data_IF_482158060471
#
_entry.id   IF_482158060471
#
_cell.length_a   1.000
_cell.length_b   1.000
_cell.length_c   1.000
_cell.angle_alpha   90.00
_cell.angle_beta   90.00
_cell.angle_gamma   90.00
#
_symmetry.space_group_name_H-M   'P 1'
#
loop_
_entity.id
_entity.type
_entity.pdbx_description
1 polymer ?
#
# COMPACT_ATOMS: atom_id res chain seq x y z
N UNK A 1 20.91 -16.16 3.01
CA UNK A 1 19.45 -16.08 3.40
C UNK A 1 18.58 -15.31 1.72
N UNK A 2 18.19 -16.11 1.37
CA UNK A 2 17.35 -15.86 -0.18
C UNK A 2 15.93 -15.16 -0.38
N UNK A 3 15.51 -14.16 0.41
CA UNK A 3 14.21 -13.53 0.12
C UNK A 3 13.90 -13.00 -1.06
N UNK A 4 13.16 -13.20 -2.03
CA UNK A 4 12.81 -12.72 -3.29
C UNK A 4 12.03 -11.32 -2.95
N UNK A 5 12.47 -10.13 -3.80
CA UNK A 5 11.69 -8.64 -3.50
C UNK A 5 11.88 -8.36 -4.98
N UNK A 6 10.15 -8.62 -5.00
CA UNK A 6 10.03 -8.27 -6.59
C UNK A 6 9.04 -6.82 -6.59
N UNK A 7 9.21 -5.82 -7.28
CA UNK A 7 8.85 -4.83 -7.07
C UNK A 7 8.40 -4.61 -8.86
N UNK A 8 6.72 -3.70 -8.99
CA UNK A 8 6.50 -2.88 -10.49
C UNK A 8 6.62 -1.47 -10.29
N UNK A 9 7.10 -0.90 -11.17
CA UNK A 9 7.09 0.54 -11.13
C UNK A 9 5.54 0.75 -12.05
N UNK A 10 4.64 1.42 -11.56
CA UNK A 10 3.81 1.47 -12.73
C UNK A 10 3.91 2.85 -13.81
N UNK A 11 4.05 2.39 -14.48
CA UNK A 11 4.02 3.74 -15.63
C UNK A 11 2.42 4.22 -15.85
N UNK A 12 1.59 5.29 -15.40
CA UNK A 12 0.56 5.12 -16.01
C UNK A 12 0.36 5.87 -17.05
N UNK A 13 -0.08 5.62 -18.38
CA UNK A 13 -0.20 6.06 -19.36
C UNK A 13 -1.46 6.65 -18.93
N UNK A 14 -1.87 8.16 -18.72
CA UNK A 14 -2.97 8.58 -18.39
C UNK A 14 -4.38 7.97 -19.49
N UNK A 15 -5.01 7.37 -18.72
CA UNK A 15 -6.56 6.93 -19.39
C UNK A 15 -7.61 7.57 -17.99
N UNK A 16 -8.82 8.03 -18.51
CA UNK A 16 -9.20 8.69 -17.81
C UNK A 16 -10.05 7.32 -16.81
N UNK A 17 -10.30 7.20 -15.51
CA UNK A 17 -10.67 6.42 -14.81
C UNK A 17 -9.80 6.44 -13.50
N UNK A 18 -9.24 7.33 -13.02
CA UNK A 18 -8.87 7.89 -11.60
C UNK A 18 -10.08 7.79 -10.98
N UNK A 19 -10.13 7.28 -9.74
CA UNK A 19 -11.19 7.42 -8.95
C UNK A 19 -10.58 8.67 -7.87
N UNK A 20 -11.00 10.12 -8.24
CA UNK A 20 -10.09 11.12 -7.28
C UNK A 20 -10.83 11.23 -6.07
N UNK A 21 -9.76 11.24 -5.36
CA UNK A 21 -10.21 11.50 -3.88
C UNK A 21 -10.55 12.97 -3.72
N UNK A 22 -11.40 12.90 -2.10
CA UNK A 22 -11.59 14.47 -1.99
C UNK A 22 -11.54 14.51 -0.60
N UNK A 23 -11.12 15.15 -0.07
CA UNK A 23 -10.62 15.16 1.31
C UNK A 23 -11.77 16.17 1.60
N UNK A 24 -12.48 15.93 2.65
CA UNK A 24 -13.29 16.81 3.93
C UNK A 24 -11.89 17.90 4.50
N UNK A 25 -12.54 19.49 4.36
CA UNK A 25 -11.15 20.19 4.98
C UNK A 25 -11.87 20.27 6.37
N UNK A 26 -10.39 19.65 6.74
CA UNK A 26 -10.31 19.75 8.38
C UNK A 26 -9.23 20.54 9.09
N UNK A 27 -9.46 21.79 9.78
CA UNK A 27 -8.19 23.33 9.87
C UNK A 27 -7.34 23.01 10.96
N UNK A 28 -6.10 22.96 10.44
CA UNK A 28 -5.27 22.97 12.12
C UNK A 28 -4.92 22.32 12.93
N UNK A 29 -3.54 22.23 13.32
CA UNK A 29 -2.76 21.15 14.20
C UNK A 29 -1.27 20.49 13.71
N UNK A 30 -0.37 21.23 13.48
CA UNK A 30 1.21 20.68 14.14
C UNK A 30 1.66 19.03 13.91
N UNK A 31 2.73 18.91 13.37
CA UNK A 31 3.11 17.95 13.47
C UNK A 31 2.97 16.63 12.90
N UNK A 32 3.96 15.80 13.27
CA UNK A 32 3.54 14.26 12.85
C UNK A 32 2.92 13.48 12.90
N UNK A 33 1.77 13.58 13.54
CA UNK A 33 0.04 13.56 13.73
C UNK A 33 -0.88 13.38 12.46
N UNK A 34 -0.66 14.88 11.57
CA UNK A 34 -0.86 14.36 10.42
C UNK A 34 -1.28 13.45 9.47
N UNK A 35 -0.40 12.50 9.68
CA UNK A 35 -0.20 11.49 8.38
C UNK A 35 -1.40 10.53 9.03
N UNK A 36 -1.85 10.39 10.01
CA UNK A 36 -2.70 9.37 10.19
C UNK A 36 -3.87 9.88 10.13
N UNK A 37 -3.87 10.82 10.02
CA UNK A 37 -5.68 11.59 10.24
C UNK A 37 -5.84 12.15 8.55
N UNK A 38 -4.94 11.98 7.54
CA UNK A 38 -4.94 11.73 6.13
C UNK A 38 -6.09 10.59 5.75
N UNK A 39 -5.43 9.47 5.83
CA UNK A 39 -6.02 8.27 5.33
C UNK A 39 -7.23 7.89 6.62
N UNK A 40 -7.47 8.27 8.00
CA UNK A 40 -8.37 8.15 8.35
C UNK A 40 -9.71 9.21 8.03
N UNK A 41 -9.35 10.47 7.62
CA UNK A 41 -10.20 10.80 7.41
C UNK A 41 -11.12 10.97 5.23
N UNK A 42 -9.90 10.35 4.70
CA UNK A 42 -10.17 9.31 3.82
C UNK A 42 -11.25 8.47 3.43
N UNK A 43 -10.45 7.37 4.44
CA UNK A 43 -11.92 6.22 4.46
C UNK A 43 -12.70 6.55 5.08
N UNK A 44 -12.96 7.54 6.30
CA UNK A 44 -14.07 7.69 6.85
C UNK A 44 -15.50 8.26 5.60
N UNK A 45 -14.87 9.08 5.00
CA UNK A 45 -15.55 10.11 3.84
C UNK A 45 -15.94 8.66 2.88
N UNK A 46 -15.25 7.57 2.27
CA UNK A 46 -15.75 6.89 1.08
C UNK A 46 -17.14 6.73 1.05
N UNK A 47 -17.59 6.95 0.08
CA UNK A 47 -19.20 6.71 -0.19
C UNK A 47 -19.15 5.25 -0.53
N UNK A 48 -20.34 4.60 -1.20
CA UNK A 48 -20.78 3.13 -1.14
C UNK A 48 -20.60 3.40 -2.92
N UNK A 49 -20.70 4.08 -3.22
CA UNK A 49 -19.89 4.00 -4.85
C UNK A 49 -18.65 3.80 -5.57
N UNK A 50 -18.25 4.52 -4.51
CA UNK A 50 -16.31 4.38 -4.42
C UNK A 50 -15.91 3.32 -4.07
N UNK A 51 -16.36 2.59 -3.04
CA UNK A 51 -16.20 1.09 -1.77
C UNK A 51 -16.51 0.05 -3.18
N UNK A 52 -17.79 0.16 -3.90
CA UNK A 52 -17.98 -0.63 -4.95
C UNK A 52 -16.74 -0.65 -5.84
N UNK A 53 -16.40 0.58 -6.95
CA UNK A 53 -15.80 0.73 -7.41
C UNK A 53 -14.26 0.00 -7.30
N UNK A 54 -14.02 0.10 -5.76
CA UNK A 54 -12.92 -0.57 -5.66
C UNK A 54 -12.73 -2.01 -5.90
N UNK A 55 -14.04 -2.74 -5.01
CA UNK A 55 -14.37 -4.33 -4.56
C UNK A 55 -14.29 -4.52 -6.32
N UNK A 56 -14.88 -4.00 -6.98
CA UNK A 56 -15.28 -4.34 -8.52
C UNK A 56 -14.07 -4.17 -9.47
N UNK A 57 -13.27 -4.08 -9.20
CA UNK A 57 -12.22 -3.57 -9.88
C UNK A 57 -11.27 -4.76 -10.39
N UNK A 58 -11.15 -4.90 -10.90
CA UNK A 58 -10.42 -6.23 -12.02
C UNK A 58 -9.15 -5.70 -12.24
N UNK A 59 -7.91 -6.40 -12.08
CA UNK A 59 -6.54 -6.46 -12.89
C UNK A 59 -6.59 -7.53 -13.45
N UNK A 60 -6.85 -7.63 -14.61
CA UNK A 60 -5.83 -8.87 -15.35
C UNK A 60 -5.05 -8.77 -16.17
N UNK A 61 -4.03 -9.35 -16.40
CA UNK A 61 -3.34 -10.56 -15.59
C UNK A 61 -2.66 -9.73 -14.14
N UNK A 62 -3.33 -10.33 -13.20
CA UNK A 62 -2.74 -10.24 -11.63
C UNK A 62 -1.25 -10.63 -11.23
N UNK A 63 -0.24 -9.92 -11.98
CA UNK A 63 0.84 -10.59 -11.92
C UNK A 63 1.79 -10.94 -10.14
N UNK A 64 1.12 -9.71 -8.98
CA UNK A 64 1.41 -10.64 -7.94
C UNK A 64 0.36 -12.01 -7.61
N UNK A 65 -0.85 -12.23 -8.02
CA UNK A 65 -1.11 -13.26 -7.37
C UNK A 65 -1.12 -14.46 -8.35
N UNK A 66 -0.43 -14.24 -9.84
CA UNK A 66 0.19 -15.39 -10.60
C UNK A 66 1.48 -15.64 -9.69
N UNK A 67 2.34 -14.61 -9.43
CA UNK A 67 4.22 -15.11 -8.67
C UNK A 67 3.60 -15.73 -7.27
N UNK A 68 2.57 -15.35 -6.31
CA UNK A 68 2.16 -15.68 -5.27
C UNK A 68 1.81 -17.40 -5.66
N UNK A 69 1.06 -17.84 -6.54
CA UNK A 69 0.74 -19.30 -6.59
C UNK A 69 1.40 -20.36 -7.89
N UNK A 70 2.63 -19.44 -8.16
CA UNK A 70 4.12 -19.89 -8.50
C UNK A 70 4.94 -20.65 -7.75
N UNK A 71 5.01 -20.05 -6.89
CA UNK A 71 5.98 -20.02 -5.53
C UNK A 71 5.02 -20.99 -4.32
N UNK A 72 4.08 -21.21 -4.36
CA UNK A 72 3.40 -21.90 -4.06
C UNK A 72 3.07 -21.30 -2.21
N UNK A 73 3.18 -20.16 -2.26
CA UNK A 73 2.94 -19.51 -1.04
C UNK A 73 1.24 -19.50 -0.29
N UNK A 74 1.57 -19.76 1.15
CA UNK A 74 0.58 -20.10 1.54
C UNK A 74 -0.34 -18.93 2.40
N UNK A 75 0.56 -18.15 3.61
CA UNK A 75 0.39 -17.40 4.51
C UNK A 75 0.91 -15.93 3.86
N UNK A 76 -0.28 -15.10 3.69
CA UNK A 76 0.34 -13.55 3.11
C UNK A 76 -0.46 -12.56 4.21
N UNK A 77 0.63 -11.77 3.90
CA UNK A 77 0.12 -10.09 4.67
C UNK A 77 0.13 -9.24 3.77
N UNK A 78 -1.00 -8.68 3.77
CA UNK A 78 -1.01 -7.51 3.19
C UNK A 78 -1.23 -6.16 3.69
N UNK A 79 -0.29 -5.60 3.63
CA UNK A 79 0.42 -4.09 4.26
C UNK A 79 -0.29 -2.94 3.58
N UNK A 80 -0.74 -2.22 4.53
CA UNK A 80 -2.10 -1.17 4.12
C UNK A 80 -3.25 -2.08 2.81
N UNK A 81 -3.90 -2.51 3.70
CA UNK A 81 -4.99 -3.17 2.81
C UNK A 81 -6.18 -2.33 2.69
N UNK A 82 -5.84 -1.49 3.17
CA UNK A 82 -7.57 -0.48 3.00
C UNK A 82 -8.46 -0.89 3.37
N UNK A 83 -9.88 -0.73 2.23
CA UNK A 83 -11.25 -1.62 2.26
C UNK A 83 -10.84 -2.97 1.96
N UNK A 84 -9.68 -4.02 2.27
CA UNK A 84 -10.11 -5.16 2.36
C UNK A 84 -10.47 -6.01 0.94
N UNK A 85 -10.43 -4.81 0.00
CA UNK A 85 -10.49 -5.42 -1.23
C UNK A 85 -9.81 -5.99 -2.32
N UNK A 86 -8.46 -6.06 -2.16
CA UNK A 86 -7.19 -6.89 -2.71
C UNK A 86 -7.30 -7.82 -1.74
N UNK A 87 -7.38 -7.81 -0.48
CA UNK A 87 -7.35 -9.22 0.85
C UNK A 87 -8.49 -9.61 0.27
N UNK A 88 -9.21 -9.45 -0.13
CA UNK A 88 -10.66 -10.45 -0.52
C UNK A 88 -10.70 -11.42 -1.48
N UNK A 89 -9.57 -10.59 -2.69
CA UNK A 89 -9.52 -11.02 -3.72
C UNK A 89 -8.46 -12.54 -3.56
N UNK A 90 -7.25 -12.19 -2.85
CA UNK A 90 -6.38 -13.10 -2.42
C UNK A 90 -7.01 -14.55 -1.78
N UNK A 91 -7.86 -13.91 -0.40
CA UNK A 91 -8.71 -14.87 0.08
C UNK A 91 -9.82 -15.78 -1.28
N UNK A 92 -9.62 -15.44 -2.10
CA UNK A 92 -10.78 -16.24 -3.58
C UNK A 92 -9.53 -16.98 -4.25
N UNK A 93 -8.81 -16.49 -3.95
CA UNK A 93 -7.04 -17.60 -4.32
C UNK A 93 -6.73 -18.85 -3.73
N UNK A 94 -7.17 -18.40 -2.63
CA UNK A 94 -7.33 -19.48 -1.68
C UNK A 94 -6.28 -19.16 -0.51
N UNK A 95 -5.41 -18.06 -0.32
CA UNK A 95 -4.54 -17.59 0.83
C UNK A 95 -5.18 -17.53 1.84
N UNK A 96 -4.42 -18.08 2.95
CA UNK A 96 -4.34 -16.98 4.33
C UNK A 96 -4.24 -15.98 4.87
N UNK A 97 -5.13 -15.27 4.66
CA UNK A 97 -4.91 -13.71 5.10
C UNK A 97 -4.51 -13.13 6.54
N UNK A 98 -3.58 -12.50 6.60
CA UNK A 98 -3.58 -10.84 7.49
C UNK A 98 -2.83 -9.79 6.66
N UNK A 99 -3.81 -8.66 7.47
CA UNK A 99 -3.81 -7.37 7.06
C UNK A 99 -3.46 -6.65 7.95
N UNK A 100 -2.81 -5.12 7.60
CA UNK A 100 -3.16 -4.38 8.29
C UNK A 100 -3.33 -2.90 7.56
N UNK A 101 -4.12 -1.73 8.01
CA UNK A 101 -4.11 -0.16 7.39
C UNK A 101 -3.83 0.56 8.66
N UNK A 102 -2.91 1.60 8.70
CA UNK A 102 -2.98 2.97 9.91
C UNK A 102 -4.35 3.41 9.81
N UNK A 103 -4.94 3.43 9.22
CA UNK A 103 -6.70 3.68 9.10
C UNK A 103 -7.42 2.61 10.12
N UNK A 104 -7.79 3.16 11.13
CA UNK A 104 -8.86 2.53 11.65
C UNK A 104 -10.13 1.84 11.08
N UNK A 105 -11.05 2.77 10.63
CA UNK A 105 -11.56 3.16 9.50
C UNK A 105 -11.66 2.15 8.24
N UNK A 106 -10.83 2.09 7.64
CA UNK A 106 -10.14 1.27 6.90
C UNK A 106 -10.27 -0.40 7.15
N UNK A 107 -9.86 -0.75 8.50
CA UNK A 107 -9.76 -2.02 8.94
C UNK A 107 -11.13 -2.46 8.79
N UNK A 108 -12.72 -1.42 9.50
CA UNK A 108 -13.44 -2.07 9.98
C UNK A 108 -14.39 -1.90 8.60
N UNK A 109 -13.87 -1.42 7.59
CA UNK A 109 -14.69 -1.71 6.06
C UNK A 109 -14.21 -2.72 5.47
N UNK A 110 -12.76 -3.25 5.42
CA UNK A 110 -12.69 -4.71 6.03
C UNK A 110 -13.12 -5.60 6.15
N UNK A 111 -13.09 -5.82 7.28
CA UNK A 111 -13.76 -6.74 7.90
C UNK A 111 -15.04 -7.35 7.58
N UNK A 112 -15.60 -5.77 7.52
CA UNK A 112 -17.35 -5.99 6.90
C UNK A 112 -17.26 -6.69 5.27
N UNK A 113 -16.46 -6.49 4.74
CA UNK A 113 -16.37 -6.97 3.70
C UNK A 113 -15.89 -8.20 3.25
N UNK A 114 -15.40 -8.44 3.90
CA UNK A 114 -14.84 -10.17 4.00
C UNK A 114 -15.73 -10.91 4.48
N UNK A 115 -15.82 -10.88 5.83
CA UNK A 115 -17.42 -11.07 6.16
C UNK A 115 -18.87 -11.58 6.23
N UNK A 116 -18.75 -10.04 5.21
CA UNK A 116 -19.85 -9.76 4.27
C UNK A 116 -20.12 -11.03 2.76
N UNK A 117 -18.46 -11.52 2.83
CA UNK A 117 -18.27 -12.48 1.74
C UNK A 117 -18.31 -14.16 1.89
N UNK A 118 -18.43 -14.04 3.42
CA UNK A 118 -18.28 -15.77 3.57
C UNK A 118 -16.85 -16.02 4.26
N UNK A 119 -16.15 -15.03 4.12
CA UNK A 119 -14.29 -15.19 4.12
C UNK A 119 -14.57 -14.65 5.66
N UNK A 120 -12.90 -14.86 6.18
CA UNK A 120 -12.23 -14.51 6.69
C UNK A 120 -10.75 -14.32 6.74
N UNK A 121 -10.08 -12.67 7.35
CA UNK A 121 -8.66 -12.54 7.44
C UNK A 121 -8.10 -11.97 8.84
N UNK A 122 -7.04 -12.19 9.24
CA UNK A 122 -6.65 -11.67 10.51
C UNK A 122 -6.11 -9.86 10.61
N UNK A 123 -7.11 -8.56 10.55
CA UNK A 123 -7.20 -7.72 10.03
C UNK A 123 -6.86 -7.43 11.56
N UNK A 124 -5.66 -6.18 11.75
CA UNK A 124 -5.49 -5.22 12.71
C UNK A 124 -4.96 -3.74 12.17
N UNK A 125 -5.73 -2.52 13.13
CA UNK A 125 -4.86 -1.59 12.54
C UNK A 125 -3.39 -1.29 13.23
N UNK A 126 -2.43 -0.86 12.16
CA UNK A 126 -1.07 -0.67 12.44
C UNK A 126 -0.42 -0.06 11.66
N UNK A 127 0.89 0.83 11.96
CA UNK A 127 1.64 1.29 11.12
C UNK A 127 2.99 0.69 11.03
N UNK A 128 3.03 0.52 9.28
CA UNK A 128 3.97 0.12 8.57
C UNK A 128 5.17 0.08 8.79
N UNK A 129 5.68 1.25 9.22
CA UNK A 129 6.94 1.22 10.21
C UNK A 129 7.01 0.22 11.66
N UNK A 130 6.38 -0.35 12.30
CA UNK A 130 5.90 -0.88 13.41
C UNK A 130 4.85 -1.56 12.77
N UNK A 131 5.15 -2.93 12.82
CA UNK A 131 3.44 -3.66 12.24
C UNK A 131 3.17 -4.55 13.76
N UNK A 132 3.99 -4.91 14.43
CA UNK A 132 3.81 -5.27 15.68
C UNK A 132 3.46 -7.31 15.36
N UNK A 133 4.19 -7.55 13.85
CA UNK A 133 4.06 -8.79 13.89
C UNK A 133 5.12 -9.92 13.84
N UNK A 134 5.59 -10.96 14.34
CA UNK A 134 6.58 -11.41 14.93
C UNK A 134 7.69 -11.73 13.54
N UNK A 135 9.26 -12.07 13.62
CA UNK A 135 10.22 -12.01 12.78
C UNK A 135 9.55 -13.19 11.67
N UNK A 136 9.97 -13.57 10.70
CA UNK A 136 9.55 -14.22 9.85
C UNK A 136 8.22 -14.95 9.94
N UNK A 137 7.43 -14.21 10.33
CA UNK A 137 5.68 -14.93 9.86
C UNK A 137 4.96 -15.44 8.61
N UNK A 138 5.73 -14.68 8.01
CA UNK A 138 4.37 -14.64 6.58
C UNK A 138 5.32 -15.31 5.43
N UNK A 139 4.98 -16.32 4.51
CA UNK A 139 5.55 -16.81 3.20
C UNK A 139 5.43 -15.91 2.36
N UNK A 140 4.70 -14.76 2.42
CA UNK A 140 4.79 -13.35 1.40
C UNK A 140 4.55 -12.06 2.53
N UNK A 141 4.59 -11.13 2.24
CA UNK A 141 4.05 -9.95 2.30
C UNK A 141 4.01 -9.10 0.61
N UNK A 142 2.73 -8.27 0.97
CA UNK A 142 2.63 -7.40 -0.21
C UNK A 142 2.24 -5.86 0.14
N UNK A 143 2.66 -5.19 -0.41
CA UNK A 143 2.23 -3.91 -0.07
C UNK A 143 1.97 -2.81 -1.15
N UNK A 144 0.61 -2.34 -1.53
CA UNK A 144 0.43 -2.08 -2.95
C UNK A 144 -0.35 -0.35 -2.10
N UNK A 145 0.37 0.44 -3.25
CA UNK A 145 -0.21 1.65 -3.12
C UNK A 145 0.18 2.54 -1.99
N UNK A 146 1.68 2.17 -1.27
CA UNK A 146 1.42 2.26 0.21
C UNK A 146 2.85 3.22 0.54
N UNK A 147 3.89 2.55 -0.11
CA UNK A 147 5.40 2.84 -0.29
C UNK A 147 5.59 4.00 -0.56
N UNK A 148 5.02 5.10 -2.01
CA UNK A 148 5.04 6.02 -2.22
C UNK A 148 3.90 7.17 -1.35
N UNK A 149 3.28 7.13 -0.69
CA UNK A 149 2.19 7.61 0.52
C UNK A 149 2.85 7.92 1.48
N UNK A 150 4.23 8.14 1.85
CA UNK A 150 5.27 8.50 2.55
C UNK A 150 6.68 8.99 2.35
N UNK A 151 7.32 9.41 3.26
CA UNK A 151 8.75 10.21 2.37
C UNK A 151 9.65 8.70 2.35
N UNK A 152 10.37 9.24 1.74
CA UNK A 152 11.51 8.27 0.82
C UNK A 152 12.31 7.60 1.95
N UNK A 153 12.63 8.37 3.14
CA UNK A 153 13.30 8.10 4.19
C UNK A 153 12.50 7.05 5.11
N UNK A 154 10.92 7.32 5.57
CA UNK A 154 10.28 6.48 5.63
C UNK A 154 9.62 4.80 4.95
N UNK A 155 9.88 5.18 4.14
CA UNK A 155 9.64 4.50 2.74
C UNK A 155 10.96 2.89 3.37
N UNK A 156 11.93 3.43 3.15
CA UNK A 156 13.38 2.71 3.37
C UNK A 156 13.45 1.73 4.70
N UNK A 157 12.61 2.47 5.71
CA UNK A 157 12.11 1.83 7.27
C UNK A 157 10.66 0.67 7.42
N UNK A 158 10.03 1.55 6.23
CA UNK A 158 8.81 0.35 5.85
C UNK A 158 9.59 -0.69 5.25
N UNK A 159 9.91 -0.68 4.54
CA UNK A 159 10.79 -2.18 3.53
C UNK A 159 11.80 -2.90 4.75
N UNK A 160 12.16 -2.43 5.27
CA UNK A 160 12.88 -3.23 6.35
C UNK A 160 12.12 -3.95 7.29
N UNK A 161 11.01 -3.16 7.59
CA UNK A 161 9.88 -3.94 8.76
C UNK A 161 9.09 -4.98 7.96
N UNK A 162 8.62 -4.93 6.44
CA UNK A 162 7.77 -5.60 5.96
C UNK A 162 8.89 -7.00 5.79
N UNK A 163 10.11 -6.80 4.91
CA UNK A 163 11.06 -8.00 5.52
C UNK A 163 11.33 -8.48 6.64
N UNK A 164 11.55 -7.99 7.63
CA UNK A 164 11.82 -8.27 8.87
C UNK A 164 10.66 -9.52 9.16
N UNK A 165 9.44 -9.76 8.65
CA UNK A 165 8.10 -9.58 9.37
C UNK A 165 8.34 -11.23 7.88
N UNK A 166 8.49 -11.12 6.97
CA UNK A 166 8.85 -12.08 5.62
C UNK A 166 9.67 -13.13 6.30
N UNK A 167 9.19 -14.41 5.86
CA UNK A 167 10.16 -15.55 6.33
C UNK A 167 11.76 -15.64 5.57
N UNK A 168 12.68 -16.10 5.72
CA UNK A 168 13.91 -16.68 4.97
C UNK A 168 12.85 -17.61 3.78
N UNK A 169 13.51 -17.42 2.35
CA UNK A 169 12.86 -17.74 1.18
C UNK A 169 11.73 -17.32 1.05
N UNK A 170 10.99 -16.81 1.81
CA UNK A 170 9.43 -15.77 1.31
C UNK A 170 9.50 -14.64 0.39
N UNK A 171 8.61 -13.85 -0.02
CA UNK A 171 8.36 -12.90 -0.99
C UNK A 171 7.94 -11.85 -0.59
N UNK A 172 9.02 -10.61 -0.71
CA UNK A 172 7.84 -9.29 -0.81
C UNK A 172 7.75 -8.36 -1.80
N UNK A 173 6.40 -8.42 -2.15
CA UNK A 173 6.06 -8.03 -3.25
C UNK A 173 5.65 -6.35 -2.76
N UNK A 174 5.68 -5.30 -3.67
CA UNK A 174 4.87 -4.05 -3.27
C UNK A 174 5.13 -3.07 -5.22
N UNK A 175 3.85 -2.19 -4.84
CA UNK A 175 3.90 -0.96 -5.46
C UNK A 175 4.69 -0.07 -5.41
N UNK A 176 5.69 1.05 -6.45
CA UNK A 176 5.21 2.52 -6.55
C UNK A 176 5.33 3.17 -7.47
N UNK A 177 4.29 4.03 -7.32
CA UNK A 177 4.10 5.16 -8.54
C UNK A 177 5.08 6.03 -8.76
N UNK A 178 5.06 6.05 -9.88
CA UNK A 178 5.94 7.28 -10.38
C UNK A 178 4.87 8.82 -10.36
N UNK A 179 5.24 9.76 -10.56
CA UNK A 179 4.43 11.56 -11.04
C UNK A 179 3.36 11.21 -11.78
N UNK A 180 2.40 11.54 -11.68
CA UNK A 180 0.78 11.49 -12.47
C UNK A 180 0.65 13.20 -12.40
N UNK A 181 0.59 13.68 -13.46
CA UNK A 181 -0.13 15.02 -13.77
C UNK A 181 -1.53 15.34 -12.75
N UNK A 182 -2.13 14.52 -12.30
CA UNK A 182 -2.76 14.96 -11.29
C UNK A 182 -2.22 15.40 -9.93
N UNK A 183 -1.28 14.78 -9.46
CA UNK A 183 -0.17 15.50 -7.87
C UNK A 183 0.38 16.14 -8.65
N UNK A 184 1.01 16.27 -10.02
CA UNK A 184 1.78 17.61 -9.93
C UNK A 184 1.09 19.09 -10.30
N UNK A 185 -0.55 18.89 -10.63
CA UNK A 185 -1.20 19.74 -10.85
C UNK A 185 -1.72 21.02 -9.37
N UNK A 186 -1.39 19.90 -8.09
CA UNK A 186 -2.21 20.56 -6.57
C UNK A 186 -0.67 21.20 -6.13
N UNK A 187 -1.39 21.99 -5.33
CA UNK A 187 -0.34 22.87 -4.58
C UNK A 187 0.30 21.86 -3.20
N UNK A 188 1.61 21.86 -3.72
CA UNK A 188 2.42 20.91 -2.77
C UNK A 188 3.96 21.86 -2.90
N UNK A 189 4.68 21.32 -1.63
CA UNK A 189 6.04 21.74 -1.52
C UNK A 189 6.54 20.41 -1.98
N UNK A 190 8.02 20.95 -2.58
CA UNK A 190 8.57 19.01 -3.05
C UNK A 190 10.28 19.88 -1.67
N UNK A 191 10.42 18.79 -1.08
CA UNK A 191 11.64 18.71 -0.22
C UNK A 191 13.04 18.10 -0.81
N UNK A 192 14.15 18.38 -0.44
CA UNK A 192 15.29 18.36 -1.05
C UNK A 192 15.50 16.89 -1.42
N UNK A 193 14.39 15.43 -1.10
CA UNK A 193 15.05 14.34 -1.49
C UNK A 193 13.55 14.27 -2.17
N UNK A 194 12.95 15.25 -2.58
CA UNK A 194 12.08 14.83 -3.45
C UNK A 194 10.39 14.31 -3.10
N UNK A 195 10.24 14.10 -2.02
CA UNK A 195 9.27 14.12 -1.52
C UNK A 195 8.21 15.34 -1.95
N UNK A 196 7.13 15.32 -1.77
CA UNK A 196 5.65 16.19 -2.33
C UNK A 196 4.93 16.02 -1.00
N UNK A 197 4.76 17.04 -0.68
CA UNK A 197 4.20 17.67 0.98
C UNK A 197 2.61 18.16 0.00
N UNK A 198 1.87 17.87 0.71
CA UNK A 198 0.20 18.66 -0.25
C UNK A 198 0.12 19.62 1.16
N UNK A 199 -0.11 20.45 1.26
CA UNK A 199 -0.02 21.78 2.05
C UNK A 199 -1.76 22.32 2.17
N UNK A 200 -2.07 21.95 0.84
CA UNK A 200 -4.36 22.62 0.45
C UNK A 200 -4.57 22.08 -0.58
N UNK A 201 -5.55 22.23 -1.28
CA UNK A 201 -6.50 21.47 -1.80
C UNK A 201 -6.84 19.88 -1.94
N UNK A 202 -6.93 19.43 -3.11
CA UNK A 202 -7.87 18.30 -2.94
C UNK A 202 -7.15 16.99 -2.09
N UNK A 203 -5.73 17.39 -2.21
CA UNK A 203 -4.80 15.94 -1.25
C UNK A 203 -3.85 16.65 0.09
N UNK A 204 -4.46 18.11 0.50
CA UNK A 204 -3.84 18.28 1.66
C UNK A 204 -3.66 17.53 2.82
N UNK A 205 -2.27 17.63 2.99
CA UNK A 205 -2.33 16.85 4.42
C UNK A 205 -1.60 15.24 3.98
N UNK A 206 -1.47 14.89 2.61
CA UNK A 206 -0.74 13.92 2.01
C UNK A 206 0.71 14.24 1.78
N UNK A 207 1.24 13.08 2.09
CA UNK A 207 2.62 12.78 1.71
C UNK A 207 2.85 11.72 0.40
N UNK A 208 3.06 12.72 -0.90
CA UNK A 208 4.10 11.11 -1.85
C UNK A 208 4.86 11.60 -2.71
N UNK A 209 6.11 10.77 -2.41
CA UNK A 209 6.96 10.41 -2.92
C UNK A 209 6.73 10.00 -4.47
N UNK A 210 6.90 10.17 -5.77
CA UNK A 210 6.86 10.03 -6.96
C UNK A 210 8.38 9.21 -7.02
N UNK A 211 8.75 7.56 -7.50
CA UNK A 211 9.70 7.27 -7.60
C UNK A 211 9.78 6.73 -9.14
N UNK A 212 11.05 7.43 -9.59
CA UNK A 212 11.93 6.91 -10.58
C UNK A 212 12.74 5.31 -10.45
N UNK A 213 12.51 4.75 -11.80
CA UNK A 213 13.18 3.13 -11.50
C UNK A 213 14.43 3.36 -10.57
N UNK A 214 15.36 4.03 -11.06
CA UNK A 214 16.44 4.30 -10.33
C UNK A 214 16.93 4.39 -8.87
N UNK A 215 15.85 5.09 -8.04
CA UNK A 215 15.71 5.16 -6.89
C UNK A 215 14.83 3.68 -6.24
N UNK A 216 14.27 2.87 -6.57
CA UNK A 216 14.18 1.72 -6.30
C UNK A 216 14.99 0.44 -5.41
N UNK A 217 16.57 0.80 -6.09
CA UNK A 217 17.09 0.09 -5.50
C UNK A 217 17.63 0.78 -3.89
N UNK A 218 17.30 2.33 -4.45
CA UNK A 218 17.93 2.52 -2.52
C UNK A 218 17.13 2.38 -1.63
N UNK A 219 15.75 2.00 -1.83
CA UNK A 219 15.20 1.88 -0.58
C UNK A 219 15.11 0.18 -0.34
N UNK A 220 15.64 -0.55 -1.42
CA UNK A 220 15.78 -2.05 -0.92
C UNK A 220 17.48 -2.18 -0.65
N UNK A 221 17.74 -2.00 0.54
CA UNK A 221 19.27 -2.16 1.20
C UNK A 221 19.45 -3.17 1.68
N UNK A 222 18.54 -4.32 0.88
CA UNK A 222 18.98 -5.88 1.60
C UNK A 222 19.60 -6.26 0.43
N UNK A 223 20.89 -7.41 0.70
CA UNK A 223 21.18 -7.96 -0.19
C UNK A 223 19.91 -9.41 -0.49
N UNK A 224 19.23 -8.82 -1.50
CA UNK A 224 18.12 -9.77 -2.32
C UNK A 224 18.16 -9.64 -3.94
N UNK A 225 17.49 -10.74 -4.34
CA UNK A 225 17.63 -10.86 -5.61
C UNK A 225 16.71 -9.79 -6.20
N UNK A 226 16.58 -8.64 -7.14
CA UNK A 226 15.77 -8.13 -7.19
C UNK A 226 14.76 -8.20 -9.11
N UNK A 227 14.28 -8.54 -8.59
CA UNK A 227 12.93 -9.11 -10.19
C UNK A 227 12.96 -7.54 -10.41
N UNK A 228 12.61 -6.84 -11.41
CA UNK A 228 12.18 -5.31 -12.19
C UNK A 228 11.85 -5.93 -13.13
N UNK A 229 10.31 -5.94 -13.51
CA UNK A 229 9.63 -6.13 -14.41
C UNK A 229 9.22 -4.96 -14.87
N UNK A 230 9.26 -4.39 -16.31
CA UNK A 230 8.86 -3.41 -17.16
C UNK A 230 7.39 -3.10 -17.19
#
# INVERSE_FOLDING_TARGET
>A
DERIVNHSVRKYRGGTGRIGWRPLIISEGIGETLKMDFWDASWGAIDERRLKEYITRKEEPDEMIECLLRQKVKTVCDAGCGCGAYTLRLLQHGFDMSGFDVASGAVEIAERLIQGAGKSAKLKTANVLQTGYQENEFDAVISRDVLDHMRKFDAKRAVRELYRITKPGGILLFTLDGMDEEYEQEPHHVTEEGDYLFESGKWEGMVFHPYRREEVAEIIEVEVEVQIKE
#
